data_IF_930904946822
#
_entry.id   IF_930904946822
#
_cell.length_a   1.000
_cell.length_b   1.000
_cell.length_c   1.000
_cell.angle_alpha   90.00
_cell.angle_beta   90.00
_cell.angle_gamma   90.00
#
_symmetry.space_group_name_H-M   'P 1'
#
loop_
_entity.id
_entity.type
_entity.pdbx_description
1 polymer ?
#
# COMPACT_ATOMS: atom_id res chain seq x y z
N UNK A 1 -11.75 -11.68 5.01
CA UNK A 1 -10.84 -11.30 7.07
C UNK A 1 -11.36 -10.15 7.11
N UNK A 2 -11.71 -10.72 8.62
CA UNK A 2 -12.36 -9.76 9.41
C UNK A 2 -11.27 -9.66 11.08
N UNK A 3 -11.08 -8.49 10.78
CA UNK A 3 -9.95 -8.26 11.75
C UNK A 3 -10.49 -7.60 13.19
N UNK A 4 -10.00 -8.47 14.09
CA UNK A 4 -10.81 -8.86 15.11
C UNK A 4 -10.65 -7.66 16.60
N UNK A 5 -9.16 -7.47 16.13
CA UNK A 5 -7.84 -7.13 17.25
C UNK A 5 -7.47 -5.51 16.57
N UNK A 6 -7.36 -4.76 17.10
CA UNK A 6 -5.74 -4.00 16.90
C UNK A 6 -4.56 -4.65 16.95
N UNK A 7 -3.86 -4.32 16.00
CA UNK A 7 -2.12 -4.91 16.15
C UNK A 7 -1.15 -3.46 16.12
N UNK A 8 -0.63 -4.04 16.87
CA UNK A 8 0.57 -2.77 16.88
C UNK A 8 1.75 -3.85 16.25
N UNK A 9 2.99 -3.02 15.70
CA UNK A 9 4.06 -3.89 14.37
C UNK A 9 4.46 -2.46 14.16
N UNK A 10 5.79 -2.97 14.46
CA UNK A 10 7.05 -2.43 14.71
C UNK A 10 8.03 -3.21 13.71
N UNK A 11 8.90 -2.26 12.78
CA UNK A 11 9.85 -2.72 11.90
C UNK A 11 11.28 -2.17 12.62
N UNK A 12 11.89 -3.06 12.62
CA UNK A 12 13.81 -3.11 13.50
C UNK A 12 14.00 -1.98 12.23
N UNK A 13 14.91 -1.07 12.94
CA UNK A 13 15.95 0.29 12.59
C UNK A 13 16.64 -0.49 12.36
N UNK A 14 17.38 -2.00 13.01
CA UNK A 14 18.82 -2.20 12.09
C UNK A 14 18.12 -2.34 10.46
N UNK A 15 19.34 -1.82 9.78
CA UNK A 15 19.05 -2.40 8.12
C UNK A 15 19.38 -3.73 8.03
N UNK A 16 20.18 -4.69 8.58
CA UNK A 16 20.60 -6.03 8.70
C UNK A 16 19.99 -7.11 9.15
N UNK A 17 18.94 -6.68 10.15
CA UNK A 17 17.87 -7.49 10.84
C UNK A 17 16.80 -7.90 9.97
N UNK A 18 15.91 -8.76 10.55
CA UNK A 18 14.22 -8.63 9.61
C UNK A 18 14.06 -9.18 8.60
N UNK A 19 15.42 -9.24 7.78
CA UNK A 19 15.21 -9.10 6.06
C UNK A 19 14.61 -10.14 5.63
N UNK A 20 14.33 -9.62 4.73
CA UNK A 20 12.77 -11.04 3.54
C UNK A 20 14.02 -11.41 3.04
N UNK A 21 14.27 -12.66 3.14
CA UNK A 21 15.18 -13.65 2.78
C UNK A 21 15.08 -13.98 1.14
N UNK A 22 13.79 -13.33 0.12
CA UNK A 22 13.19 -13.44 -0.63
C UNK A 22 14.42 -12.21 -1.83
N UNK A 23 15.17 -11.59 -1.16
CA UNK A 23 15.38 -10.96 -1.91
C UNK A 23 16.67 -10.18 -0.85
N UNK A 24 18.32 -10.79 -1.09
CA UNK A 24 19.04 -11.31 -0.81
C UNK A 24 20.03 -9.93 -1.39
N UNK A 25 19.72 -9.26 -2.71
CA UNK A 25 20.34 -8.43 -3.55
C UNK A 25 19.64 -7.39 -2.90
N UNK A 26 18.53 -7.11 -2.28
CA UNK A 26 17.60 -5.74 -2.05
C UNK A 26 17.07 -5.92 -1.20
N UNK A 27 17.91 -5.47 -0.08
CA UNK A 27 17.02 -5.81 1.54
C UNK A 27 15.92 -5.17 1.40
N UNK A 28 15.32 -5.87 2.38
CA UNK A 28 13.47 -5.25 2.62
C UNK A 28 12.83 -5.96 4.12
N UNK A 29 12.29 -4.63 4.57
CA UNK A 29 11.64 -5.63 5.75
C UNK A 29 10.09 -5.28 5.72
N UNK A 30 9.29 -5.97 5.91
CA UNK A 30 8.02 -6.12 5.70
C UNK A 30 7.27 -6.99 6.96
N UNK A 31 5.94 -6.21 7.07
CA UNK A 31 5.04 -6.85 8.39
C UNK A 31 3.87 -6.35 7.27
N UNK A 32 3.06 -7.26 6.77
CA UNK A 32 2.04 -6.94 5.85
C UNK A 32 0.67 -7.88 6.19
N UNK A 33 -0.38 -7.46 6.24
CA UNK A 33 -1.96 -8.40 6.22
C UNK A 33 -1.75 -8.58 4.91
N UNK A 34 -2.06 -10.03 4.03
CA UNK A 34 -2.49 -9.74 2.92
C UNK A 34 -3.93 -10.98 2.97
N UNK A 35 -5.00 -10.15 1.83
CA UNK A 35 -6.41 -10.76 1.38
C UNK A 35 -6.14 -11.55 0.97
N UNK A 36 -7.36 -12.03 0.81
CA UNK A 36 -7.91 -13.76 -0.18
C UNK A 36 -7.35 -13.30 -1.85
N UNK A 37 -6.94 -14.57 -2.63
CA UNK A 37 -6.52 -14.37 -3.32
C UNK A 37 -8.19 -14.37 -4.56
N UNK A 38 -8.18 -13.62 -5.59
CA UNK A 38 -9.34 -13.39 -6.53
C UNK A 38 -8.78 -13.45 -7.88
N UNK A 39 -9.94 -14.48 -8.28
CA UNK A 39 -9.93 -14.95 -9.76
C UNK A 39 -10.67 -13.44 -10.63
N UNK A 40 -10.00 -13.33 -11.82
CA UNK A 40 -10.61 -11.76 -12.58
C UNK A 40 -11.96 -11.74 -12.64
N UNK A 41 -12.38 -10.83 -12.98
CA UNK A 41 -14.01 -10.11 -12.44
C UNK A 41 -14.34 -10.48 -11.49
N UNK A 42 -14.14 -10.73 -10.38
CA UNK A 42 -14.77 -10.81 -8.71
C UNK A 42 -14.36 -9.48 -8.27
N UNK A 43 -15.90 -8.91 -8.02
CA UNK A 43 -15.50 -7.28 -7.29
C UNK A 43 -15.85 -7.57 -5.60
N UNK A 44 -14.90 -6.82 -4.64
CA UNK A 44 -14.94 -6.48 -3.46
C UNK A 44 -14.95 -5.41 -2.95
N UNK A 45 -15.19 -5.02 -1.71
CA UNK A 45 -15.34 -4.57 -1.09
C UNK A 45 -14.04 -4.02 0.00
N UNK A 46 -13.10 -3.41 0.70
CA UNK A 46 -12.50 -3.63 1.36
C UNK A 46 -12.76 -2.50 2.63
N UNK A 47 -12.48 -2.71 4.27
CA UNK A 47 -12.47 -1.50 4.44
C UNK A 47 -10.58 -2.06 5.69
N UNK A 48 -10.44 -0.92 6.00
CA UNK A 48 -9.13 -1.32 7.01
C UNK A 48 -9.29 0.32 7.60
N UNK A 49 -8.79 0.01 9.02
CA UNK A 49 -7.89 0.79 9.79
C UNK A 49 -6.67 0.99 9.80
N UNK A 50 -5.66 2.35 9.90
CA UNK A 50 -4.05 2.17 9.85
C UNK A 50 -3.35 3.48 10.35
N UNK A 51 -3.06 3.32 11.14
CA UNK A 51 -1.93 4.74 11.91
C UNK A 51 -0.64 4.37 12.04
N UNK A 52 -0.07 5.32 10.95
CA UNK A 52 1.69 5.66 10.75
C UNK A 52 2.27 6.14 11.63
N UNK A 53 3.21 5.85 12.61
CA UNK A 53 3.59 6.88 13.67
C UNK A 53 4.15 8.12 12.94
N UNK A 54 4.50 9.20 13.40
CA UNK A 54 5.09 10.57 12.96
C UNK A 54 6.42 10.64 12.72
N UNK A 55 6.76 9.90 13.81
CA UNK A 55 8.06 9.52 14.01
C UNK A 55 8.57 8.58 12.20
N UNK A 56 8.24 8.59 12.04
CA UNK A 56 8.65 7.60 10.69
C UNK A 56 9.14 8.20 9.78
N UNK A 57 10.38 8.27 9.13
CA UNK A 57 11.20 8.52 8.06
C UNK A 57 10.60 8.51 6.84
N UNK A 58 11.18 8.86 5.65
CA UNK A 58 10.54 8.61 4.25
C UNK A 58 12.04 8.50 3.73
N UNK A 59 12.52 8.19 2.57
CA UNK A 59 13.78 8.31 1.39
C UNK A 59 13.14 8.06 -0.02
N UNK A 60 13.84 8.30 -0.79
CA UNK A 60 13.90 8.34 -2.32
C UNK A 60 13.56 6.36 -2.28
N UNK A 61 13.51 5.63 -1.78
CA UNK A 61 13.73 3.84 -2.05
C UNK A 61 11.89 3.58 -1.33
N UNK A 62 11.47 2.69 -1.90
CA UNK A 62 10.31 2.05 -1.93
C UNK A 62 10.14 1.87 -0.39
N UNK A 63 8.24 2.38 -0.30
CA UNK A 63 8.08 2.24 1.18
C UNK A 63 6.57 1.91 0.98
N UNK A 64 5.75 0.95 0.80
CA UNK A 64 4.71 0.51 0.25
C UNK A 64 3.51 0.36 1.67
N UNK A 65 2.60 0.95 1.60
CA UNK A 65 1.40 0.92 2.49
C UNK A 65 0.23 0.11 2.09
N UNK A 66 0.31 0.20 1.20
CA UNK A 66 -0.54 -0.69 0.57
C UNK A 66 -0.33 -1.08 -0.78
N UNK A 67 -0.93 -2.23 -1.28
CA UNK A 67 -0.34 -2.74 -2.55
C UNK A 67 -1.86 -3.72 -2.76
N UNK A 68 -1.79 -3.70 -4.55
CA UNK A 68 -2.76 -4.38 -5.32
C UNK A 68 -1.64 -5.29 -6.17
N UNK A 69 -1.92 -6.54 -5.75
CA UNK A 69 -0.92 -7.19 -6.06
C UNK A 69 -1.35 -8.24 -7.35
N UNK A 70 -0.47 -8.77 -8.24
CA UNK A 70 -0.69 -9.19 -9.50
C UNK A 70 -0.31 -11.01 -9.49
N UNK A 71 -0.80 -11.67 -8.47
CA UNK A 71 -0.31 -13.15 -8.15
C UNK A 71 0.10 -13.80 -9.57
N UNK A 72 -0.55 -13.34 -10.62
CA UNK A 72 -0.03 -14.24 -11.74
C UNK A 72 1.40 -13.68 -12.00
N UNK A 73 1.62 -12.26 -12.32
CA UNK A 73 2.38 -11.24 -12.64
C UNK A 73 3.71 -11.53 -11.74
N UNK A 74 3.80 -11.40 -10.54
CA UNK A 74 4.36 -10.97 -9.59
C UNK A 74 5.05 -9.82 -9.18
N UNK A 75 4.27 -8.61 -9.61
CA UNK A 75 4.41 -7.62 -9.39
C UNK A 75 3.27 -6.89 -8.84
N UNK A 76 3.73 -5.98 -7.91
CA UNK A 76 2.39 -4.84 -8.01
C UNK A 76 1.62 -4.18 -9.01
N UNK A 77 0.59 -3.88 -9.10
CA UNK A 77 0.03 -3.18 -10.03
C UNK A 77 -0.17 -1.39 -10.03
N UNK A 78 -1.01 -1.56 -8.21
CA UNK A 78 -0.92 0.13 -7.76
C UNK A 78 -0.47 0.09 -6.52
N UNK A 79 0.25 0.69 -6.24
CA UNK A 79 1.00 0.85 -4.49
C UNK A 79 0.34 2.55 -4.04
N UNK A 80 0.20 2.59 -2.57
CA UNK A 80 0.34 3.32 -1.69
C UNK A 80 1.66 3.64 -1.19
N UNK A 81 2.08 4.87 -1.56
CA UNK A 81 3.53 4.81 -0.38
C UNK A 81 3.93 5.86 0.08
N UNK A 82 4.67 6.15 0.86
CA UNK A 82 4.81 6.41 1.82
C UNK A 82 7.18 7.52 1.58
N UNK A 83 6.97 8.26 0.66
CA UNK A 83 8.38 8.08 -0.32
C UNK A 83 8.99 9.89 -0.61
N UNK A 84 9.76 10.01 0.35
CA UNK A 84 10.57 11.69 0.42
C UNK A 84 9.33 12.33 0.96
N UNK A 85 8.72 12.25 2.22
CA UNK A 85 7.61 13.00 2.62
C UNK A 85 6.46 13.57 2.25
N UNK A 86 5.98 12.67 1.15
CA UNK A 86 4.78 12.61 0.46
C UNK A 86 4.12 11.05 0.70
N UNK A 87 2.79 11.50 0.65
CA UNK A 87 1.97 9.94 0.81
C UNK A 87 1.58 10.15 -0.49
N UNK A 88 1.70 8.99 -1.43
CA UNK A 88 1.51 8.95 -2.92
C UNK A 88 1.05 7.49 -3.40
N UNK A 89 0.13 7.78 -4.96
CA UNK A 89 -0.07 6.77 -5.10
C UNK A 89 1.46 6.17 -6.48
N UNK A 90 0.98 5.04 -6.51
CA UNK A 90 1.86 4.70 -7.82
C UNK A 90 1.29 3.53 -8.75
N UNK A 91 1.00 3.83 -10.11
CA UNK A 91 -0.02 2.99 -10.77
C UNK A 91 1.02 2.56 -12.19
N UNK A 92 1.61 1.32 -12.07
CA UNK A 92 2.37 0.33 -12.39
C UNK A 92 1.70 0.12 -13.93
N UNK A 93 0.48 -0.27 -13.79
CA UNK A 93 -0.25 -0.51 -15.00
C UNK A 93 -0.24 0.60 -15.63
N UNK A 94 0.14 2.24 -15.77
CA UNK A 94 -0.67 3.06 -16.75
C UNK A 94 0.15 4.04 -16.47
N UNK A 95 1.42 3.59 -16.25
CA UNK A 95 2.50 4.30 -16.36
C UNK A 95 2.69 5.51 -15.36
N UNK A 96 2.16 5.33 -14.09
CA UNK A 96 1.94 6.00 -12.67
C UNK A 96 0.82 6.98 -13.16
N UNK A 97 -0.12 6.59 -13.09
CA UNK A 97 -1.08 7.36 -13.42
C UNK A 97 -0.85 8.42 -14.59
N UNK A 98 -0.64 8.02 -15.49
CA UNK A 98 -0.37 9.11 -16.83
C UNK A 98 0.80 10.30 -16.43
N UNK A 99 1.32 9.89 -15.35
CA UNK A 99 2.53 10.49 -14.84
C UNK A 99 1.87 11.77 -13.99
N UNK A 100 1.13 11.68 -13.65
CA UNK A 100 0.32 12.59 -12.28
C UNK A 100 -0.79 11.53 -11.12
N UNK A 101 0.03 10.67 -10.97
CA UNK A 101 -0.41 10.33 -9.81
C UNK A 101 -0.87 11.02 -8.25
N UNK A 102 -1.91 11.08 -7.97
CA UNK A 102 -2.22 11.50 -6.82
C UNK A 102 -1.25 11.43 -5.56
N UNK A 103 -0.83 12.45 -4.79
CA UNK A 103 0.40 12.81 -3.81
C UNK A 103 -0.13 13.80 -2.60
N UNK A 104 0.03 13.90 -1.60
CA UNK A 104 0.20 15.10 -0.54
C UNK A 104 0.73 14.62 0.28
N UNK A 105 1.50 15.64 1.27
CA UNK A 105 2.38 16.06 2.23
C UNK A 105 2.28 14.47 2.76
N UNK A 106 2.80 13.83 3.54
CA UNK A 106 3.03 12.58 4.48
C UNK A 106 2.33 12.91 5.97
N UNK A 107 2.54 14.54 6.03
CA UNK A 107 1.77 15.25 7.81
C UNK A 107 0.64 15.27 7.36
N UNK A 108 -0.05 14.78 6.61
CA UNK A 108 -1.47 15.07 6.45
C UNK A 108 -2.22 13.74 7.21
N UNK A 109 -1.41 12.80 7.19
CA UNK A 109 -1.59 11.37 6.82
C UNK A 109 -1.24 10.44 7.82
N UNK A 110 0.36 11.09 8.61
CA UNK A 110 0.59 10.33 10.32
C UNK A 110 0.47 10.51 11.43
N UNK A 111 0.64 10.22 12.61
CA UNK A 111 0.32 10.86 13.56
C UNK A 111 -1.29 10.49 13.99
N UNK A 112 -2.12 9.82 13.03
CA UNK A 112 -3.63 9.75 13.14
C UNK A 112 -4.01 8.59 12.52
N UNK A 113 -5.23 7.91 12.77
CA UNK A 113 -5.72 6.93 12.51
C UNK A 113 -6.52 7.43 11.42
N UNK A 114 -6.47 6.75 9.78
CA UNK A 114 -6.90 6.71 8.52
C UNK A 114 -7.57 5.62 8.65
N UNK A 115 -9.11 5.51 7.95
CA UNK A 115 -9.67 4.97 7.56
C UNK A 115 -9.37 4.56 5.89
N UNK A 116 -9.05 3.27 5.32
CA UNK A 116 -9.22 2.88 4.08
C UNK A 116 -10.44 2.30 3.57
N UNK A 117 -11.00 2.86 2.47
CA UNK A 117 -11.99 2.37 2.04
C UNK A 117 -11.24 2.20 0.55
N UNK A 118 -11.89 0.90 -0.30
CA UNK A 118 -11.61 0.15 -0.78
C UNK A 118 -12.72 -0.57 -1.91
N UNK A 119 -13.33 -0.32 -3.14
CA UNK A 119 -13.94 -1.10 -4.07
C UNK A 119 -13.20 -1.49 -5.58
N UNK A 120 -13.35 -2.90 -5.34
CA UNK A 120 -12.06 -3.19 -6.76
C UNK A 120 -12.76 -4.50 -7.50
N UNK A 121 -12.84 -4.24 -8.87
CA UNK A 121 -12.61 -5.20 -9.88
C UNK A 121 -11.83 -6.12 -10.11
N UNK A 122 -11.42 -6.86 -9.99
CA UNK A 122 -9.72 -7.49 -10.31
C UNK A 122 -9.83 -8.23 -12.07
N UNK A 123 -9.16 -8.41 -12.26
CA UNK A 123 -8.37 -8.78 -13.54
C UNK A 123 -8.14 -7.76 -14.84
N UNK A 124 -7.88 -8.31 -16.00
CA UNK A 124 -7.69 -7.24 -16.77
C UNK A 124 -8.35 -5.97 -17.50
N UNK A 125 -9.42 -6.21 -17.20
CA UNK A 125 -10.62 -5.24 -17.34
C UNK A 125 -11.86 -4.27 -16.40
N UNK A 126 -10.86 -4.44 -15.17
CA UNK A 126 -11.11 -4.17 -13.73
C UNK A 126 -11.00 -2.99 -13.62
N UNK A 127 -11.62 -2.40 -12.28
CA UNK A 127 -11.29 -1.07 -11.87
C UNK A 127 -10.90 -0.86 -10.21
N UNK A 128 -10.84 0.24 -9.91
CA UNK A 128 -10.78 0.75 -9.00
C UNK A 128 -11.31 1.91 -8.12
N UNK A 129 -11.97 1.97 -7.39
CA UNK A 129 -11.90 2.97 -6.31
C UNK A 129 -11.70 3.00 -5.40
N UNK A 130 -10.31 3.91 -4.39
CA UNK A 130 -9.76 3.74 -3.20
C UNK A 130 -9.59 5.87 -2.57
N UNK A 131 -10.56 5.49 -1.61
CA UNK A 131 -10.14 6.60 -0.61
C UNK A 131 -9.34 6.03 0.92
N UNK A 132 -8.50 6.97 1.14
CA UNK A 132 -8.06 7.35 2.31
C UNK A 132 -8.39 8.51 3.05
N UNK A 133 -9.46 8.65 4.49
CA UNK A 133 -9.28 9.13 4.98
C UNK A 133 -9.03 9.50 6.40
N UNK A 134 -9.23 10.77 7.30
CA UNK A 134 -9.05 10.39 8.36
C UNK A 134 -10.20 9.71 9.11
N UNK A 135 -9.93 8.59 9.93
CA UNK A 135 -10.89 7.74 10.69
C UNK A 135 -11.71 8.67 11.70
N UNK A 136 -11.46 9.73 11.82
CA UNK A 136 -12.51 10.56 13.42
C UNK A 136 -13.21 11.42 12.46
N UNK A 137 -12.28 12.70 11.80
CA UNK A 137 -13.15 13.56 11.35
C UNK A 137 -13.78 13.22 9.77
N UNK A 138 -14.10 12.04 9.27
CA UNK A 138 -13.96 11.71 7.65
C UNK A 138 -13.82 12.41 6.82
N UNK A 139 -12.64 13.55 6.82
CA UNK A 139 -11.80 14.28 5.93
C UNK A 139 -10.85 13.41 4.78
N UNK A 140 -11.20 13.84 3.85
CA UNK A 140 -10.58 12.88 2.55
C UNK A 140 -8.88 13.44 2.83
N UNK A 141 -7.99 12.56 2.40
CA UNK A 141 -6.79 12.58 2.59
C UNK A 141 -6.24 12.58 1.27
N UNK A 142 -6.40 11.40 0.54
CA UNK A 142 -6.41 10.78 -1.02
C UNK A 142 -7.11 9.95 -1.08
N UNK A 143 -7.46 10.06 -2.75
CA UNK A 143 -8.57 9.03 -3.41
C UNK A 143 -7.82 9.36 -5.06
N UNK A 144 -8.14 7.86 -5.34
CA UNK A 144 -7.67 7.27 -6.22
C UNK A 144 -8.63 6.54 -7.10
N UNK A 145 -9.03 6.98 -8.75
CA UNK A 145 -9.82 5.65 -9.31
C UNK A 145 -9.45 5.92 -10.54
N UNK A 146 -9.46 4.42 -10.89
CA UNK A 146 -8.86 3.95 -12.27
C UNK A 146 -9.90 2.66 -13.07
N UNK A 147 -10.07 2.35 -14.03
CA UNK A 147 -10.13 1.40 -14.63
C UNK A 147 -8.81 0.54 -15.23
N UNK A 148 -8.88 -0.58 -16.00
CA UNK A 148 -8.52 -1.03 -16.67
C UNK A 148 -7.57 -2.13 -15.88
N UNK A 149 -6.58 -3.13 -15.79
CA UNK A 149 -5.92 -3.86 -14.92
C UNK A 149 -5.61 -3.83 -13.96
N UNK A 150 -6.48 -4.49 -13.22
CA UNK A 150 -6.38 -4.99 -11.76
C UNK A 150 -5.47 -5.83 -11.17
N UNK A 151 -4.83 -6.58 -11.99
CA UNK A 151 -3.64 -7.89 -11.85
C UNK A 151 -4.10 -9.03 -13.30
N UNK A 152 -4.15 -9.68 -13.40
CA UNK A 152 -4.06 -11.20 -14.46
C UNK A 152 -5.15 -11.78 -13.81
N UNK A 153 -4.65 -13.12 -13.80
CA UNK A 153 -5.48 -14.04 -13.59
C UNK A 153 -6.31 -14.34 -11.74
N UNK A 154 -4.96 -14.38 -11.31
CA UNK A 154 -4.99 -13.88 -9.71
C UNK A 154 -4.64 -12.78 -8.87
N UNK A 155 -5.24 -12.14 -8.49
CA UNK A 155 -4.42 -11.14 -7.78
C UNK A 155 -5.33 -11.13 -5.94
N UNK A 156 -4.51 -9.74 -5.12
CA UNK A 156 -4.73 -10.09 -3.94
C UNK A 156 -4.62 -7.99 -3.32
N UNK A 157 -5.08 -8.04 -2.25
CA UNK A 157 -4.86 -7.11 -1.70
C UNK A 157 -4.15 -7.33 -0.99
N UNK A 158 -2.65 -5.99 -0.63
CA UNK A 158 -1.81 -6.16 0.70
C UNK A 158 -1.86 -4.97 1.39
N UNK A 159 -1.34 -5.13 2.43
CA UNK A 159 -1.63 -3.51 3.23
C UNK A 159 -0.48 -4.07 4.87
N UNK A 160 0.13 -2.74 5.11
CA UNK A 160 0.72 -3.12 5.94
C UNK A 160 2.21 -1.93 6.24
N UNK A 161 3.45 -2.82 6.28
CA UNK A 161 4.57 -1.67 6.32
C UNK A 161 5.51 -2.74 5.17
N UNK A 162 6.33 -1.98 3.95
CA UNK A 162 7.39 -2.75 3.55
C UNK A 162 7.99 -1.59 2.97
N UNK A 163 9.61 -2.00 2.98
CA UNK A 163 10.25 -0.92 2.44
C UNK A 163 11.54 -1.51 2.21
N UNK A 164 12.43 -0.79 1.35
CA UNK A 164 13.69 -0.79 1.56
C UNK A 164 14.52 -0.78 2.69
N UNK A 165 15.49 -1.58 3.10
CA UNK A 165 16.44 -1.72 4.59
C UNK A 165 17.29 -0.91 3.88
N UNK A 166 18.13 -0.31 4.35
CA UNK A 166 18.90 0.43 3.96
C UNK A 166 19.35 1.33 5.05
N UNK A 167 21.23 1.91 4.85
CA UNK A 167 21.63 2.56 6.06
C UNK A 167 21.17 3.80 6.05
N UNK A 168 21.03 4.69 7.60
CA UNK A 168 19.96 5.99 7.66
C UNK A 168 18.88 5.82 7.47
N UNK A 169 17.66 4.94 7.12
CA UNK A 169 16.99 4.78 7.25
C UNK A 169 16.53 4.89 8.46
N UNK A 170 14.86 5.55 8.85
CA UNK A 170 14.20 6.30 10.49
C UNK A 170 12.78 5.98 10.31
#
# INVERSE_FOLDING_TARGET
>A
ITIANCYNLTLNSNAHKQLDPGFPSSPRQRIEFRGDSQTSGTSITYTWKHYLAPTVGTSTHFFHLMQIFDESGGTPVITLDALSNKLQIQDYARSSCGGKCPSVALNTYHGRTTLHSMKITFGPKGSLWYVVADATTKTEILTYEASGAMGGKSAYLKFGIYRAAFEGMT
#
